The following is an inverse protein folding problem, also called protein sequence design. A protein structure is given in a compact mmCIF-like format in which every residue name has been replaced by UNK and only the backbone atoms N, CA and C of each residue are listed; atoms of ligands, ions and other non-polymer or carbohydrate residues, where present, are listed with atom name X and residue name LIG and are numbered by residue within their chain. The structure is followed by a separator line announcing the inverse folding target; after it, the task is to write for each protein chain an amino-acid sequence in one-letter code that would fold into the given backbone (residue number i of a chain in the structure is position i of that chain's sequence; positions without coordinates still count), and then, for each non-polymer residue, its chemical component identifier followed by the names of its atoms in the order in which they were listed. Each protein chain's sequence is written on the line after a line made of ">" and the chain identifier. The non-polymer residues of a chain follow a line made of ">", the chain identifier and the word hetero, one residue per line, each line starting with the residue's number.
data_IF_174008401447
#
_entry.id   IF_174008401447
#
_cell.length_a   1.000
_cell.length_b   1.000
_cell.length_c   1.000
_cell.angle_alpha   90.00
_cell.angle_beta   90.00
_cell.angle_gamma   90.00
#
_symmetry.space_group_name_H-M   'P 1'
#
loop_
_entity.id
_entity.type
_entity.pdbx_description
1 polymer ?
#
# COMPACT_ATOMS: atom_id res chain seq x y z
N UNK A 1 -3.67 -35.54 -60.13
CA UNK A 1 -3.47 -34.00 -60.20
C UNK A 1 -3.56 -33.92 -58.30
N UNK A 2 -3.39 -34.06 -57.59
CA UNK A 2 -3.95 -33.81 -56.04
C UNK A 2 -2.90 -32.18 -56.30
N UNK A 3 -4.00 -31.21 -55.75
CA UNK A 3 -3.56 -30.45 -55.01
C UNK A 3 -3.32 -29.74 -53.99
N UNK A 4 -2.19 -29.69 -53.75
CA UNK A 4 -1.93 -29.20 -51.89
C UNK A 4 -2.15 -27.87 -51.91
N UNK A 5 -3.10 -27.68 -50.77
CA UNK A 5 -3.42 -26.07 -50.74
C UNK A 5 -2.76 -26.08 -49.08
N UNK A 6 -2.01 -24.97 -49.16
CA UNK A 6 -1.25 -25.24 -47.70
C UNK A 6 -1.92 -24.06 -46.71
N UNK A 7 -2.24 -24.74 -45.17
CA UNK A 7 -3.06 -24.70 -44.31
C UNK A 7 -3.46 -22.66 -43.55
N UNK A 8 -4.44 -22.57 -44.38
CA UNK A 8 -4.72 -21.33 -43.13
C UNK A 8 -5.12 -21.43 -41.61
N UNK A 9 -3.48 -20.88 -41.06
CA UNK A 9 -3.60 -21.11 -39.26
C UNK A 9 -4.64 -20.32 -39.16
N UNK A 10 -5.32 -20.10 -38.64
CA UNK A 10 -6.31 -18.65 -38.00
C UNK A 10 -5.57 -18.12 -36.74
N UNK A 11 -4.83 -17.32 -36.70
CA UNK A 11 -4.30 -16.43 -35.84
C UNK A 11 -4.95 -16.25 -34.95
N UNK A 12 -5.27 -17.29 -33.40
CA UNK A 12 -5.99 -17.11 -32.42
C UNK A 12 -5.35 -15.92 -31.51
N UNK A 13 -6.35 -14.58 -31.96
CA UNK A 13 -6.18 -12.95 -31.27
C UNK A 13 -7.12 -13.13 -29.64
N UNK A 14 -6.35 -14.19 -28.99
CA UNK A 14 -6.77 -13.81 -27.80
C UNK A 14 -6.42 -12.78 -27.08
N UNK A 15 -7.69 -12.09 -26.55
CA UNK A 15 -7.47 -10.65 -26.25
C UNK A 15 -6.93 -10.85 -24.52
N UNK A 16 -6.08 -9.93 -24.80
CA UNK A 16 -4.69 -9.84 -23.73
C UNK A 16 -5.58 -9.55 -22.50
N UNK A 17 -5.97 -10.27 -21.78
CA UNK A 17 -6.42 -9.45 -20.75
C UNK A 17 -5.53 -8.74 -19.21
N UNK A 18 -5.49 -7.71 -19.55
CA UNK A 18 -4.55 -6.75 -19.00
C UNK A 18 -4.91 -7.55 -17.31
N UNK A 19 -4.70 -7.97 -16.61
CA UNK A 19 -4.64 -8.22 -15.26
C UNK A 19 -4.20 -6.91 -14.57
N UNK A 20 -4.59 -6.04 -13.79
CA UNK A 20 -3.91 -5.00 -13.31
C UNK A 20 -3.08 -5.60 -11.90
N UNK A 21 -1.62 -5.25 -12.54
CA UNK A 21 -0.59 -5.94 -11.97
C UNK A 21 -1.30 -5.40 -10.60
N UNK A 22 -1.11 -5.53 -9.33
CA UNK A 22 -1.06 -5.27 -8.15
C UNK A 22 0.41 -4.27 -7.69
N UNK A 23 0.45 -3.24 -6.99
CA UNK A 23 1.33 -2.64 -6.99
C UNK A 23 2.50 -3.07 -5.74
N UNK A 24 3.23 -3.74 -6.14
CA UNK A 24 3.74 -3.98 -5.16
C UNK A 24 4.23 -2.90 -4.07
N UNK A 25 3.96 -2.58 -3.02
CA UNK A 25 4.55 -1.93 -1.38
C UNK A 25 5.06 -2.64 -0.57
N UNK A 26 6.05 -2.14 -0.05
CA UNK A 26 7.12 -2.88 1.25
C UNK A 26 7.50 -1.86 1.99
N UNK A 27 7.47 -1.71 3.68
CA UNK A 27 8.03 -1.13 4.29
C UNK A 27 9.47 -1.24 4.02
N UNK A 28 10.33 0.07 4.47
CA UNK A 28 12.14 -0.15 4.07
C UNK A 28 12.26 -0.03 5.70
N UNK A 29 11.43 0.35 6.33
CA UNK A 29 11.95 0.73 8.02
C UNK A 29 10.68 0.74 8.86
N UNK A 30 11.09 0.86 10.02
CA UNK A 30 9.94 0.87 11.30
C UNK A 30 9.66 1.98 11.34
N UNK A 31 8.17 2.14 11.52
CA UNK A 31 7.64 3.64 11.62
C UNK A 31 7.84 4.14 12.79
N UNK A 32 7.26 5.34 13.08
CA UNK A 32 7.25 6.17 14.41
C UNK A 32 5.82 6.83 14.53
N UNK A 33 5.32 6.11 15.84
CA UNK A 33 3.92 6.24 16.29
C UNK A 33 3.88 7.70 16.81
N UNK A 34 3.40 9.12 16.69
CA UNK A 34 3.53 10.13 18.05
C UNK A 34 1.95 10.26 18.38
N UNK A 35 2.12 10.38 20.21
CA UNK A 35 1.45 10.14 20.92
C UNK A 35 0.01 11.27 20.22
N UNK A 36 0.60 12.53 19.63
CA UNK A 36 -0.37 13.74 18.99
C UNK A 36 -1.34 13.14 17.90
N UNK A 37 -1.62 11.80 17.42
CA UNK A 37 -2.01 11.30 16.18
C UNK A 37 -1.62 11.62 15.23
N UNK A 38 -0.07 11.19 15.33
CA UNK A 38 1.21 11.37 13.88
C UNK A 38 1.46 10.13 13.64
N UNK A 39 1.93 9.57 12.64
CA UNK A 39 2.39 8.28 12.25
C UNK A 39 3.61 8.91 11.10
N UNK A 40 4.66 8.35 11.00
CA UNK A 40 5.48 8.79 10.11
C UNK A 40 6.05 7.33 9.05
N UNK A 41 5.63 6.97 8.41
CA UNK A 41 5.61 5.78 7.56
C UNK A 41 6.57 5.52 6.55
N UNK A 42 7.83 4.55 5.75
CA UNK A 42 8.90 4.40 5.22
C UNK A 42 8.79 3.57 4.37
N UNK A 43 8.40 3.81 3.11
CA UNK A 43 7.63 2.90 1.97
C UNK A 43 8.68 2.73 1.00
N UNK A 44 8.58 1.36 0.01
CA UNK A 44 9.11 1.22 -1.16
C UNK A 44 7.97 0.68 -2.05
N UNK A 45 7.72 1.55 -3.33
CA UNK A 45 6.43 1.10 -4.29
C UNK A 45 6.94 0.81 -5.85
N UNK A 46 6.74 -0.60 -6.03
CA UNK A 46 7.56 -0.79 -7.56
C UNK A 46 6.63 0.15 -8.79
N UNK A 47 5.67 0.61 -8.50
CA UNK A 47 4.75 1.48 -9.43
C UNK A 47 4.31 2.60 -8.29
N UNK A 48 3.39 3.66 -9.62
CA UNK A 48 2.34 4.31 -8.60
C UNK A 48 1.28 3.95 -8.39
N UNK A 49 1.00 3.98 -7.13
CA UNK A 49 -0.19 3.39 -6.00
C UNK A 49 -0.80 4.67 -5.36
N UNK A 50 -2.93 4.79 -5.41
CA UNK A 50 -3.06 4.93 -4.31
C UNK A 50 -3.25 4.99 -3.12
N UNK A 51 -3.25 5.66 -1.89
CA UNK A 51 -3.67 5.05 -0.85
C UNK A 51 -4.85 5.31 -0.74
N UNK A 52 -5.58 4.95 0.37
CA UNK A 52 -6.92 4.92 0.65
C UNK A 52 -6.91 5.33 1.86
N UNK A 53 -6.59 4.25 3.12
CA UNK A 53 -6.70 4.89 4.49
C UNK A 53 -5.12 3.88 5.10
N UNK A 54 -5.26 4.53 6.19
CA UNK A 54 -4.05 3.65 7.26
C UNK A 54 -5.68 3.25 8.54
N UNK A 55 -4.62 2.41 9.24
CA UNK A 55 -5.08 2.07 10.41
C UNK A 55 -4.13 1.41 11.55
N UNK A 56 -4.52 1.81 12.85
CA UNK A 56 -3.20 0.86 13.69
C UNK A 56 -4.01 -0.16 14.11
N UNK A 57 -3.47 -1.77 14.22
CA UNK A 57 -3.82 -2.57 14.33
C UNK A 57 -4.10 -2.69 15.69
N UNK A 58 -5.62 -3.43 15.81
CA UNK A 58 -6.05 -3.80 17.19
C UNK A 58 -6.58 -2.30 17.99
N UNK A 59 -6.54 -1.29 17.40
CA UNK A 59 -7.12 0.36 17.74
C UNK A 59 -8.85 0.39 16.75
N UNK A 60 -8.97 1.55 17.63
CA UNK A 60 -10.35 1.70 16.44
C UNK A 60 -9.65 3.09 15.77
N UNK A 61 -8.40 3.21 16.00
CA UNK A 61 -7.60 4.92 15.08
C UNK A 61 -7.54 4.55 13.85
N UNK A 62 -8.14 5.27 13.03
CA UNK A 62 -8.34 5.27 11.36
C UNK A 62 -7.55 6.83 10.94
N UNK A 63 -6.99 6.67 9.72
CA UNK A 63 -6.56 7.87 9.10
C UNK A 63 -7.21 8.86 9.02
N UNK A 64 -7.24 10.46 9.31
CA UNK A 64 -8.40 11.42 8.92
C UNK A 64 -7.84 12.04 7.80
N UNK A 65 -6.35 11.94 8.07
CA UNK A 65 -5.57 12.72 6.65
C UNK A 65 -4.33 12.00 6.30
N UNK A 66 -3.88 11.66 4.93
CA UNK A 66 -2.36 11.85 4.70
C UNK A 66 -1.51 12.69 3.74
N UNK A 67 -0.41 13.11 4.22
CA UNK A 67 0.33 13.83 3.81
C UNK A 67 0.41 13.74 2.14
N UNK A 68 0.20 12.55 1.89
CA UNK A 68 0.27 11.91 0.05
C UNK A 68 -1.09 10.92 -0.01
N UNK A 69 -1.77 11.33 -1.09
CA UNK A 69 -3.18 9.72 -1.45
C UNK A 69 -2.23 9.36 -2.50
N UNK A 70 -0.96 9.13 -2.68
CA UNK A 70 -0.52 8.47 -3.88
C UNK A 70 1.17 7.90 -3.26
N UNK A 71 1.65 6.89 -3.29
CA UNK A 71 2.79 6.51 -3.45
C UNK A 71 3.80 6.22 -5.42
N UNK A 72 4.48 7.05 -5.57
CA UNK A 72 5.43 7.18 -6.57
C UNK A 72 6.36 5.69 -6.06
N UNK A 73 6.40 5.56 -7.98
CA UNK A 73 7.94 4.63 -7.64
C UNK A 73 8.80 4.35 -7.14
N UNK A 74 9.18 4.11 -6.20
CA UNK A 74 10.68 4.20 -5.34
C UNK A 74 10.02 4.55 -4.13
N UNK A 75 11.11 4.86 -3.43
CA UNK A 75 10.97 4.98 -1.75
C UNK A 75 9.96 6.56 -1.61
N UNK A 76 8.92 6.45 -0.68
CA UNK A 76 7.87 7.59 -0.68
C UNK A 76 7.91 7.38 1.34
N UNK A 77 8.01 8.76 1.91
CA UNK A 77 7.97 8.62 3.32
C UNK A 77 5.87 9.38 3.33
N UNK A 78 5.51 8.59 4.20
CA UNK A 78 4.35 9.20 4.42
C UNK A 78 3.82 9.61 5.80
N UNK A 79 3.73 10.71 5.95
CA UNK A 79 2.70 11.15 7.24
C UNK A 79 1.27 10.93 6.96
N UNK A 80 0.92 9.90 7.97
CA UNK A 80 -0.66 9.58 8.25
C UNK A 80 -0.90 10.96 9.92
N UNK A 81 -2.10 11.15 9.70
CA UNK A 81 -2.68 11.76 11.07
C UNK A 81 -3.38 10.75 10.96
N UNK A 82 -3.93 10.30 12.57
CA UNK A 82 -5.04 9.42 12.76
C UNK A 82 -6.47 10.31 13.98
N UNK A 83 -7.41 10.04 13.73
CA UNK A 83 -8.12 10.80 14.45
C UNK A 83 -7.76 10.57 16.39
N UNK A 84 -8.29 12.45 16.62
CA UNK A 84 -7.59 12.15 18.33
C UNK A 84 -6.29 12.09 18.78
N UNK A 85 -6.28 11.68 19.97
CA UNK A 85 -5.28 11.95 21.18
C UNK A 85 -5.38 10.05 20.95
N UNK A 86 -4.09 9.61 20.84
CA UNK A 86 -3.66 8.33 20.78
C UNK A 86 -3.32 7.21 22.55
N UNK A 87 -4.68 8.11 23.32
CA UNK A 87 -4.23 7.90 24.70
C UNK A 87 -4.34 6.17 24.93
N UNK A 88 -4.81 5.22 24.50
CA UNK A 88 -4.50 4.01 24.77
C UNK A 88 -3.20 3.52 24.02
N UNK A 89 -2.41 4.00 23.97
CA UNK A 89 -1.24 3.49 23.72
C UNK A 89 -0.04 3.91 24.36
N UNK A 90 1.53 3.38 24.55
CA UNK A 90 2.15 3.67 25.40
C UNK A 90 3.61 3.47 24.60
N UNK A 91 4.09 5.04 25.23
CA UNK A 91 5.85 4.84 24.63
C UNK A 91 6.65 3.87 25.07
N UNK A 92 7.44 3.27 23.57
CA UNK A 92 7.91 2.33 23.60
C UNK A 92 7.26 0.92 23.19
N UNK A 93 5.59 1.31 22.95
CA UNK A 93 4.67 0.01 22.25
C UNK A 93 5.01 0.01 21.01
N UNK A 94 5.39 -1.16 20.60
CA UNK A 94 5.17 -1.95 19.08
C UNK A 94 3.56 -2.44 18.74
N UNK A 95 3.26 -1.26 17.59
CA UNK A 95 1.89 -1.98 16.69
C UNK A 95 2.63 -1.73 15.47
N UNK A 96 1.29 -2.50 14.13
CA UNK A 96 1.60 -2.43 13.16
C UNK A 96 0.47 -1.03 12.18
N UNK A 97 0.68 -0.58 11.76
CA UNK A 97 -0.05 0.48 11.17
C UNK A 97 -0.44 -0.49 9.64
N UNK A 98 -1.62 -0.64 9.34
CA UNK A 98 -2.34 -1.41 8.00
C UNK A 98 -2.68 -0.18 7.06
N UNK A 99 -1.89 -0.40 5.78
CA UNK A 99 -2.21 0.91 4.98
C UNK A 99 -2.69 0.16 3.92
N UNK A 100 -4.02 0.65 3.75
CA UNK A 100 -4.92 0.47 2.28
C UNK A 100 -4.85 0.94 1.24
N UNK A 101 -4.01 0.12 0.22
CA UNK A 101 -3.95 0.69 -1.34
C UNK A 101 -5.03 1.01 -2.42
N UNK A 102 -5.03 1.69 -3.01
CA UNK A 102 -6.13 1.66 -4.11
C UNK A 102 -6.58 0.59 -4.95
N UNK A 103 -5.85 -1.11 -5.20
CA UNK A 103 -5.29 -1.88 -5.51
C UNK A 103 -6.16 -2.69 -4.65
N UNK A 104 -6.46 -2.35 -3.65
CA UNK A 104 -7.08 -3.17 -2.40
C UNK A 104 -6.56 -4.19 -1.28
N UNK A 105 -4.68 -3.69 -1.68
CA UNK A 105 -3.86 -4.48 -0.96
C UNK A 105 -3.49 -4.08 0.52
N UNK A 106 -3.03 -4.60 1.59
CA UNK A 106 -3.26 -4.05 2.94
C UNK A 106 -1.54 -4.60 3.35
N UNK A 107 -1.35 -2.91 3.02
CA UNK A 107 0.47 -3.41 3.50
C UNK A 107 0.43 -3.06 4.83
N UNK A 108 1.00 -4.28 6.18
CA UNK A 108 1.55 -3.99 7.47
C UNK A 108 2.88 -3.50 7.34
N UNK A 109 2.80 -1.98 8.22
CA UNK A 109 3.98 -1.60 8.58
C UNK A 109 4.30 -1.84 10.21
N UNK A 110 5.38 -2.37 10.75
CA UNK A 110 5.95 -2.60 11.82
C UNK A 110 6.30 -0.56 12.70
N UNK A 111 5.96 0.02 13.35
CA UNK A 111 6.08 0.83 13.91
C UNK A 111 6.26 1.22 15.50
N UNK A 112 6.61 2.22 16.26
CA UNK A 112 7.57 2.27 17.41
C UNK A 112 6.37 3.40 18.12
N UNK A 113 5.78 3.64 19.22
CA UNK A 113 5.59 4.96 19.79
C UNK A 113 6.53 5.62 20.09
N UNK A 114 6.91 6.52 20.04
CA UNK A 114 8.14 7.22 20.63
C UNK A 114 7.85 8.55 21.07
N UNK A 115 6.48 8.69 21.57
CA UNK A 115 6.32 10.41 22.77
C UNK A 115 5.74 11.47 22.00
#
# INVERSE_FOLDING_TARGET
>A
MSSYNPGYNPVYNYPQVNYPQANLVKYVRVGEIYMRGVAKLYLYSMGQVSVLSAQIDSTPYVSQALSSYYLMKGYNEITVYFSGILNSLKVGERRTVLLTTGDKDVVGIPAVVVG
#
